data_IF_596012921811
#
_entry.id   IF_596012921811
#
_cell.length_a   1.000
_cell.length_b   1.000
_cell.length_c   1.000
_cell.angle_alpha   90.00
_cell.angle_beta   90.00
_cell.angle_gamma   90.00
#
_symmetry.space_group_name_H-M   'P 1'
#
loop_
_entity.id
_entity.type
_entity.pdbx_description
1 polymer ?
#
# COMPACT_ATOMS: atom_id res chain seq x y z
N UNK A 1 -26.11 10.83 -3.10
CA UNK A 1 -26.77 9.72 -1.85
C UNK A 1 -25.53 9.46 -1.28
N UNK A 2 -25.07 9.95 -0.19
CA UNK A 2 -23.61 10.19 0.36
C UNK A 2 -22.56 8.99 0.70
N UNK A 3 -21.45 8.85 0.40
CA UNK A 3 -20.73 7.78 0.56
C UNK A 3 -20.77 7.14 2.48
N UNK A 4 -20.84 8.46 2.96
CA UNK A 4 -21.22 7.95 4.63
C UNK A 4 -22.61 7.02 4.72
N UNK A 5 -23.49 7.47 4.22
CA UNK A 5 -25.04 6.81 4.15
C UNK A 5 -24.99 5.36 3.80
N UNK A 6 -24.08 4.98 2.65
CA UNK A 6 -23.70 3.81 2.48
C UNK A 6 -23.00 3.06 3.33
N UNK A 7 -22.12 3.12 3.88
CA UNK A 7 -21.41 2.65 4.83
C UNK A 7 -22.52 2.37 6.53
N UNK A 8 -23.06 3.77 6.94
CA UNK A 8 -23.90 3.67 8.07
C UNK A 8 -24.79 2.01 7.79
N UNK A 9 -25.88 2.01 6.28
CA UNK A 9 -26.41 1.06 6.13
C UNK A 9 -25.83 0.02 6.15
N UNK A 10 -24.57 -0.43 5.79
CA UNK A 10 -23.57 -1.74 5.66
C UNK A 10 -23.49 -2.06 7.34
N UNK A 11 -22.65 -0.97 7.86
CA UNK A 11 -22.52 -1.36 9.34
C UNK A 11 -23.81 -1.90 9.97
N UNK A 12 -25.34 -1.51 10.10
CA UNK A 12 -25.82 -2.09 10.31
C UNK A 12 -26.76 -3.19 9.88
N UNK A 13 -26.61 -3.75 8.31
CA UNK A 13 -27.01 -4.73 7.97
C UNK A 13 -26.34 -5.90 8.64
N UNK A 14 -24.89 -5.84 8.70
CA UNK A 14 -23.96 -6.51 9.13
C UNK A 14 -24.53 -6.77 10.82
N UNK A 15 -24.56 -5.54 11.38
CA UNK A 15 -24.59 -5.71 12.99
C UNK A 15 -26.00 -6.82 13.04
N UNK A 16 -27.14 -6.25 12.32
CA UNK A 16 -28.60 -7.21 12.49
C UNK A 16 -27.97 -8.94 11.81
N UNK A 17 -27.41 -9.23 11.06
CA UNK A 17 -27.18 -10.23 10.79
C UNK A 17 -26.07 -11.07 11.79
N UNK A 18 -25.00 -10.23 12.67
CA UNK A 18 -24.53 -11.12 13.45
C UNK A 18 -25.23 -10.89 14.90
N UNK A 19 -26.25 -10.51 14.91
CA UNK A 19 -27.22 -10.70 15.96
C UNK A 19 -27.98 -11.69 15.90
N UNK A 20 -28.66 -12.03 14.50
CA UNK A 20 -29.84 -13.03 14.32
C UNK A 20 -28.67 -14.09 14.14
N UNK A 21 -27.44 -14.39 13.69
CA UNK A 21 -26.35 -15.37 14.24
C UNK A 21 -26.35 -15.68 15.93
N UNK A 22 -26.67 -14.91 16.68
CA UNK A 22 -26.14 -15.05 18.08
C UNK A 22 -27.02 -15.84 18.40
N UNK A 23 -28.51 -15.13 18.12
CA UNK A 23 -29.80 -15.25 18.51
C UNK A 23 -30.40 -17.14 17.78
N UNK A 24 -29.64 -17.39 16.53
CA UNK A 24 -29.82 -18.23 16.49
C UNK A 24 -28.83 -19.80 17.15
N UNK A 25 -28.11 -19.36 16.88
CA UNK A 25 -26.70 -20.09 17.51
C UNK A 25 -27.46 -20.18 19.49
N UNK A 26 -28.03 -19.36 20.12
CA UNK A 26 -28.54 -19.63 21.29
C UNK A 26 -30.06 -20.73 21.35
N UNK A 27 -30.64 -20.07 20.34
CA UNK A 27 -31.92 -21.24 20.10
C UNK A 27 -31.50 -22.67 19.85
N UNK A 28 -30.49 -23.02 19.24
CA UNK A 28 -30.24 -23.87 19.13
C UNK A 28 -29.23 -24.86 20.30
N UNK A 29 -28.52 -23.71 20.71
CA UNK A 29 -27.85 -24.13 21.97
C UNK A 29 -28.87 -24.39 23.10
N UNK A 30 -29.79 -23.87 23.06
CA UNK A 30 -31.08 -24.14 24.41
C UNK A 30 -31.73 -25.49 23.89
N UNK A 31 -32.30 -25.50 22.54
CA UNK A 31 -32.78 -26.51 22.45
C UNK A 31 -32.34 -28.18 22.28
N UNK A 32 -30.80 -27.99 21.93
CA UNK A 32 -29.78 -29.25 22.27
C UNK A 32 -29.71 -29.32 23.78
N UNK A 33 -29.79 -28.56 24.35
CA UNK A 33 -29.73 -29.18 26.09
C UNK A 33 -30.69 -29.08 26.26
N UNK A 34 -31.79 -28.67 26.21
CA UNK A 34 -33.03 -29.35 26.96
C UNK A 34 -33.54 -30.75 26.47
N UNK A 35 -33.12 -30.85 25.06
CA UNK A 35 -33.25 -32.12 24.08
C UNK A 35 -32.61 -33.30 25.25
N UNK A 36 -31.23 -33.06 25.72
CA UNK A 36 -30.09 -34.03 26.11
C UNK A 36 -30.49 -33.72 27.36
N UNK A 37 -31.28 -33.06 28.53
CA UNK A 37 -31.51 -33.06 29.49
C UNK A 37 -33.07 -34.10 29.89
N UNK A 38 -34.03 -34.06 28.89
CA UNK A 38 -34.65 -34.61 28.32
C UNK A 38 -34.40 -36.24 28.25
N UNK A 39 -33.43 -36.68 27.47
CA UNK A 39 -32.63 -37.91 27.60
C UNK A 39 -32.49 -38.38 28.40
N UNK A 40 -31.58 -37.66 29.24
CA UNK A 40 -30.68 -38.60 30.27
C UNK A 40 -32.42 -38.22 31.09
N UNK A 41 -32.75 -37.90 31.71
CA UNK A 41 -34.43 -38.54 32.03
C UNK A 41 -35.01 -39.64 32.00
N UNK A 42 -34.55 -39.91 30.55
CA UNK A 42 -35.61 -40.80 29.98
C UNK A 42 -34.91 -42.01 29.68
N UNK A 43 -33.78 -42.16 30.30
CA UNK A 43 -32.64 -43.03 29.90
C UNK A 43 -33.39 -45.02 30.89
N UNK A 44 -33.71 -44.63 31.56
CA UNK A 44 -34.48 -45.55 32.71
C UNK A 44 -35.67 -46.42 32.01
N UNK A 45 -36.41 -45.54 31.33
CA UNK A 45 -37.43 -46.04 30.66
C UNK A 45 -37.79 -46.69 29.01
N UNK A 46 -36.22 -46.36 28.76
CA UNK A 46 -35.76 -46.98 27.49
C UNK A 46 -34.77 -48.16 27.04
N UNK A 47 -34.92 -48.99 26.57
CA UNK A 47 -33.77 -49.97 25.90
C UNK A 47 -32.27 -49.50 25.43
N UNK A 48 -31.28 -49.62 25.89
CA UNK A 48 -30.53 -49.28 25.84
C UNK A 48 -29.80 -48.82 24.73
N UNK A 49 -30.37 -49.48 23.50
CA UNK A 49 -30.27 -49.73 21.90
C UNK A 49 -30.97 -48.84 21.51
N UNK A 50 -32.23 -48.29 21.72
CA UNK A 50 -32.72 -47.46 21.35
C UNK A 50 -31.98 -45.57 22.11
N UNK A 51 -31.87 -45.72 23.15
CA UNK A 51 -30.48 -44.31 23.60
C UNK A 51 -29.58 -44.13 22.87
N UNK A 52 -28.92 -45.16 22.55
CA UNK A 52 -28.09 -45.18 21.55
C UNK A 52 -28.47 -44.42 20.24
N UNK A 53 -28.95 -45.15 19.55
CA UNK A 53 -29.65 -44.67 17.97
C UNK A 53 -30.25 -43.33 18.39
N UNK A 54 -30.65 -42.90 19.48
CA UNK A 54 -31.21 -41.09 19.37
C UNK A 54 -30.25 -40.61 19.75
N UNK A 55 -29.25 -40.70 20.49
CA UNK A 55 -28.04 -40.20 20.90
C UNK A 55 -27.35 -39.98 19.66
N UNK A 56 -27.01 -40.72 18.94
CA UNK A 56 -26.08 -40.39 17.23
C UNK A 56 -27.21 -39.74 16.30
N UNK A 57 -27.91 -39.92 15.99
CA UNK A 57 -29.34 -38.82 15.71
C UNK A 57 -29.21 -37.59 15.91
N UNK A 58 -29.30 -37.27 17.52
CA UNK A 58 -29.11 -35.64 17.99
C UNK A 58 -27.62 -35.55 17.48
N UNK A 59 -26.31 -36.30 17.21
CA UNK A 59 -25.17 -35.77 16.73
C UNK A 59 -25.15 -35.38 15.82
N UNK A 60 -25.57 -36.55 14.70
CA UNK A 60 -25.79 -35.63 13.46
C UNK A 60 -26.34 -34.78 13.13
N UNK A 61 -27.71 -34.70 13.71
CA UNK A 61 -28.91 -33.23 13.32
C UNK A 61 -27.57 -32.35 13.99
N UNK A 62 -27.37 -31.99 15.22
CA UNK A 62 -26.41 -31.04 15.34
C UNK A 62 -25.11 -30.83 14.42
N UNK A 63 -24.70 -31.70 13.84
CA UNK A 63 -23.36 -31.29 13.23
C UNK A 63 -23.96 -30.59 11.67
N UNK A 64 -25.23 -31.14 11.29
CA UNK A 64 -26.04 -30.81 10.23
C UNK A 64 -26.28 -29.42 10.21
N UNK A 65 -26.67 -28.77 11.36
CA UNK A 65 -26.68 -27.57 12.15
C UNK A 65 -25.70 -26.74 12.14
N UNK A 66 -25.08 -27.06 12.72
CA UNK A 66 -23.10 -26.62 12.77
C UNK A 66 -23.09 -25.99 11.70
N UNK A 67 -22.51 -27.11 10.54
CA UNK A 67 -22.17 -27.11 9.28
C UNK A 67 -23.12 -26.15 8.23
N UNK A 68 -24.34 -26.41 8.35
CA UNK A 68 -25.35 -25.29 7.82
C UNK A 68 -25.33 -23.70 8.25
N UNK A 69 -25.32 -23.43 9.46
CA UNK A 69 -25.19 -22.02 9.38
C UNK A 69 -23.97 -21.78 9.24
N UNK A 70 -22.52 -22.64 9.56
CA UNK A 70 -21.37 -21.55 10.08
C UNK A 70 -20.90 -21.82 8.18
N UNK A 71 -21.29 -23.17 6.99
CA UNK A 71 -21.10 -22.96 5.77
C UNK A 71 -20.36 -21.91 5.04
N UNK A 72 -21.27 -20.81 4.97
CA UNK A 72 -21.24 -19.42 4.56
C UNK A 72 -19.55 -18.96 5.24
N UNK A 73 -19.83 -18.97 6.45
CA UNK A 73 -18.84 -18.26 7.36
C UNK A 73 -17.51 -18.93 6.97
N UNK A 74 -17.44 -20.23 6.75
CA UNK A 74 -16.18 -20.77 6.68
C UNK A 74 -15.57 -20.95 5.13
N UNK A 75 -17.10 -20.96 4.48
CA UNK A 75 -16.61 -20.74 2.71
C UNK A 75 -16.02 -19.81 2.67
N UNK A 76 -16.35 -18.22 2.92
CA UNK A 76 -15.79 -16.78 2.89
C UNK A 76 -14.62 -16.76 3.70
N UNK A 77 -14.37 -17.44 4.68
CA UNK A 77 -12.68 -17.19 5.14
C UNK A 77 -11.99 -17.87 4.38
N UNK A 78 -12.22 -19.52 3.74
CA UNK A 78 -11.13 -20.05 3.12
C UNK A 78 -10.99 -19.21 1.39
N UNK A 79 -12.19 -18.90 1.29
CA UNK A 79 -11.84 -17.85 0.02
C UNK A 79 -10.81 -16.77 0.28
N UNK A 80 -11.03 -16.04 1.19
CA UNK A 80 -10.55 -15.06 1.95
C UNK A 80 -9.01 -15.25 1.70
N UNK A 81 -9.06 -16.14 2.56
CA UNK A 81 -7.27 -16.96 2.87
C UNK A 81 -6.55 -17.41 1.82
N UNK A 82 -6.98 -17.92 0.46
CA UNK A 82 -6.59 -18.64 -0.82
C UNK A 82 -6.21 -17.48 -1.35
N UNK A 83 -7.37 -16.33 -1.26
CA UNK A 83 -7.03 -15.08 -2.37
C UNK A 83 -5.81 -14.02 -1.21
N UNK A 84 -5.71 -14.02 -0.03
CA UNK A 84 -4.77 -13.38 0.84
C UNK A 84 -3.46 -14.09 0.07
N UNK A 85 -3.10 -15.14 -0.20
CA UNK A 85 -2.36 -16.11 0.05
C UNK A 85 -1.74 -15.88 -1.73
N UNK A 86 -2.75 -16.09 -2.62
CA UNK A 86 -2.67 -15.58 -4.29
C UNK A 86 -1.23 -14.30 -4.19
N UNK A 87 -2.49 -13.06 -3.65
CA UNK A 87 -1.67 -11.95 -3.48
C UNK A 87 -0.17 -11.69 -2.59
N UNK A 88 -0.16 -12.35 -1.69
CA UNK A 88 0.97 -12.43 -0.82
C UNK A 88 2.08 -13.10 -1.77
N UNK A 89 1.82 -14.30 -2.96
CA UNK A 89 2.57 -14.96 -3.49
C UNK A 89 2.95 -13.96 -4.73
N UNK A 90 2.07 -13.18 -5.42
CA UNK A 90 1.91 -12.25 -6.19
C UNK A 90 3.01 -11.03 -5.63
N UNK A 91 3.20 -10.28 -4.42
CA UNK A 91 4.03 -9.66 -3.71
C UNK A 91 5.10 -9.54 -4.05
N UNK A 92 5.55 -10.82 -3.44
CA UNK A 92 7.04 -11.70 -3.43
C UNK A 92 7.48 -11.11 -4.96
N UNK A 93 7.18 -11.53 -6.03
CA UNK A 93 7.37 -11.80 -7.29
C UNK A 93 7.66 -10.19 -7.72
N UNK A 94 6.39 -9.16 -7.26
CA UNK A 94 6.82 -7.71 -7.66
C UNK A 94 7.88 -7.52 -6.50
N UNK A 95 7.70 -7.72 -5.52
CA UNK A 95 8.85 -7.20 -4.95
C UNK A 95 10.70 -6.95 -5.33
N UNK A 96 10.56 -7.54 -5.67
CA UNK A 96 12.23 -7.95 -6.35
C UNK A 96 12.15 -6.91 -7.32
N UNK A 97 11.25 -6.44 -8.81
CA UNK A 97 10.94 -5.34 -9.28
C UNK A 97 11.03 -4.14 -8.88
N UNK A 98 10.41 -4.10 -7.44
CA UNK A 98 10.50 -2.74 -6.75
C UNK A 98 11.93 -2.41 -5.79
N UNK A 99 12.13 -3.22 -5.77
CA UNK A 99 13.69 -3.70 -4.63
C UNK A 99 14.49 -2.79 -6.15
N UNK A 100 15.17 -3.14 -7.07
CA UNK A 100 15.79 -2.95 -8.19
C UNK A 100 15.42 -1.20 -8.43
N UNK A 101 13.77 -0.77 -9.20
CA UNK A 101 13.72 0.29 -8.46
C UNK A 101 14.18 1.38 -7.17
N UNK A 102 14.24 0.82 -6.21
CA UNK A 102 14.60 1.44 -5.07
C UNK A 102 16.36 1.38 -5.07
N UNK A 103 17.20 0.34 -5.72
CA UNK A 103 18.44 0.19 -5.63
C UNK A 103 19.01 1.21 -6.83
N UNK A 104 18.19 1.31 -7.84
CA UNK A 104 18.67 2.38 -8.69
C UNK A 104 18.64 3.77 -8.17
N UNK A 105 17.17 3.67 -7.83
CA UNK A 105 17.15 5.60 -7.32
C UNK A 105 18.75 5.51 -6.12
N UNK A 106 19.74 4.88 -5.90
CA UNK A 106 20.45 5.57 -5.01
C UNK A 106 21.38 6.22 -5.53
N UNK A 107 21.41 6.23 -7.11
CA UNK A 107 22.02 7.00 -8.18
C UNK A 107 22.21 8.77 -7.86
N UNK A 108 20.77 9.21 -7.02
CA UNK A 108 20.08 10.61 -6.87
C UNK A 108 20.74 10.81 -5.50
N UNK A 109 21.54 9.68 -4.85
CA UNK A 109 21.38 10.11 -3.48
C UNK A 109 22.75 10.02 -2.65
N UNK A 110 24.06 8.78 -4.16
CA UNK A 110 25.03 9.25 -4.20
C UNK A 110 26.10 10.29 -4.10
N UNK A 111 26.86 10.88 -3.40
CA UNK A 111 27.40 12.35 -3.71
C UNK A 111 28.48 12.19 -5.24
N UNK A 112 27.62 12.23 -6.19
CA UNK A 112 28.12 11.99 -7.47
C UNK A 112 27.95 13.45 -8.51
N UNK A 113 29.00 13.70 -9.29
CA UNK A 113 28.47 15.06 -9.86
C UNK A 113 27.48 15.34 -10.81
N UNK A 114 27.17 13.96 -11.19
CA UNK A 114 25.86 13.78 -12.27
C UNK A 114 24.57 13.74 -11.69
N UNK A 115 24.38 13.81 -10.65
CA UNK A 115 22.83 13.83 -10.62
C UNK A 115 22.15 15.94 -9.59
N UNK A 116 21.31 15.28 -9.65
CA UNK A 116 20.17 16.86 -9.33
C UNK A 116 20.71 17.42 -8.22
N UNK A 117 21.18 16.92 -6.96
CA UNK A 117 21.26 16.93 -6.11
C UNK A 117 22.68 17.88 -5.99
N UNK A 118 23.72 17.28 -6.57
CA UNK A 118 24.92 17.71 -6.65
C UNK A 118 25.08 18.99 -7.49
N UNK A 119 24.36 19.05 -8.86
CA UNK A 119 24.05 19.78 -9.68
C UNK A 119 23.84 21.34 -8.48
N UNK A 120 22.74 21.30 -8.02
CA UNK A 120 21.80 21.95 -7.29
C UNK A 120 22.82 22.79 -6.17
N UNK A 121 23.60 21.70 -5.39
CA UNK A 121 24.56 21.79 -4.31
C UNK A 121 25.49 23.00 -5.08
N UNK A 122 26.10 22.50 -6.62
CA UNK A 122 27.74 23.30 -7.21
C UNK A 122 26.56 24.63 -7.62
N UNK A 123 25.51 24.85 -7.81
CA UNK A 123 24.45 25.98 -8.28
C UNK A 123 24.73 27.33 -7.61
N UNK A 124 24.57 26.64 -6.36
CA UNK A 124 24.60 27.44 -4.92
C UNK A 124 26.04 27.73 -3.89
N UNK A 125 26.82 27.45 -4.67
CA UNK A 125 28.04 27.39 -3.77
C UNK A 125 29.11 27.90 -4.59
N UNK A 126 29.00 27.28 -5.73
CA UNK A 126 29.92 27.98 -6.90
C UNK A 126 30.13 28.86 -7.72
N UNK A 127 29.46 29.36 -7.61
CA UNK A 127 28.72 30.77 -8.96
C UNK A 127 29.83 32.02 -8.07
N UNK A 128 30.51 32.12 -8.86
CA UNK A 128 31.22 33.78 -8.02
C UNK A 128 30.29 34.99 -7.34
N UNK A 129 30.57 35.90 -6.65
CA UNK A 129 30.34 37.06 -6.07
C UNK A 129 30.36 37.92 -7.47
N UNK A 130 29.03 38.71 -7.05
CA UNK A 130 28.03 38.52 -6.57
C UNK A 130 27.23 37.50 -6.46
N UNK A 131 26.74 36.54 -5.74
CA UNK A 131 26.32 35.41 -6.19
C UNK A 131 24.93 35.43 -5.64
N UNK A 132 24.04 35.42 -6.96
CA UNK A 132 22.33 35.19 -6.71
C UNK A 132 21.73 34.23 -6.63
N UNK A 133 22.37 32.68 -6.43
CA UNK A 133 21.88 31.86 -6.33
C UNK A 133 22.12 31.29 -4.73
N UNK A 134 22.55 32.21 -4.16
CA UNK A 134 23.01 31.85 -2.35
C UNK A 134 21.69 31.68 -1.77
N UNK A 135 20.46 32.65 -2.18
CA UNK A 135 19.08 32.32 -2.10
C UNK A 135 18.60 31.42 -1.77
N UNK A 136 19.23 30.54 -2.79
CA UNK A 136 17.87 28.55 -3.20
C UNK A 136 18.36 27.62 -1.60
N UNK A 137 17.54 27.40 -1.21
CA UNK A 137 17.00 26.56 -0.32
C UNK A 137 17.25 25.34 -1.22
N UNK A 138 18.60 24.75 -1.23
CA UNK A 138 19.09 23.14 -1.10
C UNK A 138 19.40 22.61 -0.16
N UNK A 139 18.82 21.76 -0.15
CA UNK A 139 19.09 20.39 1.04
C UNK A 139 20.24 20.26 1.12
N UNK A 140 20.87 19.32 2.19
CA UNK A 140 22.17 19.02 2.48
C UNK A 140 22.45 17.55 1.67
N UNK A 141 23.19 17.16 0.72
CA UNK A 141 23.26 15.71 0.17
C UNK A 141 23.21 14.57 0.80
N UNK A 142 23.94 14.61 2.70
CA UNK A 142 23.98 13.73 3.71
C UNK A 142 22.64 13.26 4.16
N UNK A 143 21.33 14.56 3.99
CA UNK A 143 19.99 14.02 4.19
C UNK A 143 19.39 13.08 3.79
N UNK A 144 19.42 12.53 2.22
CA UNK A 144 18.71 11.93 1.47
C UNK A 144 19.55 10.98 1.58
N UNK A 145 20.90 10.23 2.14
CA UNK A 145 21.74 9.31 2.09
C UNK A 145 21.28 8.94 3.41
N UNK A 146 21.09 9.65 3.97
CA UNK A 146 20.98 8.89 5.31
C UNK A 146 19.27 8.45 5.36
N UNK A 147 18.54 8.95 4.87
CA UNK A 147 17.27 8.74 4.74
C UNK A 147 16.81 7.89 3.82
N UNK A 148 17.46 7.22 2.43
CA UNK A 148 17.72 6.29 1.92
C UNK A 148 18.28 4.83 2.57
N UNK A 149 19.70 5.36 3.47
CA UNK A 149 19.56 4.22 4.51
C UNK A 149 18.86 3.67 5.21
N UNK A 150 18.17 4.62 6.03
CA UNK A 150 17.01 3.81 6.70
C UNK A 150 16.04 2.97 6.43
N UNK A 151 15.87 4.00 4.96
CA UNK A 151 14.34 2.94 4.02
C UNK A 151 14.86 1.54 3.58
N UNK A 152 16.24 1.73 3.15
CA UNK A 152 17.12 0.19 2.71
C UNK A 152 17.13 -0.53 3.86
N UNK A 153 17.21 -0.71 5.04
CA UNK A 153 17.27 -0.94 5.94
C UNK A 153 16.04 -1.78 6.25
N UNK A 154 14.96 -0.94 6.05
CA UNK A 154 12.76 -1.57 6.21
C UNK A 154 12.65 -2.22 4.69
N UNK A 155 13.45 -1.69 3.78
CA UNK A 155 13.30 -2.67 2.80
C UNK A 155 13.45 -4.28 2.64
N UNK A 156 14.77 -4.39 3.11
CA UNK A 156 15.30 -5.89 3.56
C UNK A 156 14.46 -6.68 4.71
N UNK A 157 13.66 -6.07 5.39
CA UNK A 157 12.70 -6.87 6.55
C UNK A 157 11.32 -6.89 5.58
N UNK A 158 11.20 -6.86 4.20
CA UNK A 158 10.08 -6.98 3.80
C UNK A 158 9.94 -8.74 3.84
N UNK A 159 8.43 -8.99 4.86
CA UNK A 159 8.01 -10.24 5.34
C UNK A 159 6.77 -11.22 3.87
N UNK A 160 6.68 -10.54 2.63
CA UNK A 160 6.88 -11.32 1.38
C UNK A 160 5.04 -10.87 1.81
N UNK A 161 4.31 -9.82 2.55
CA UNK A 161 2.76 -9.95 2.12
C UNK A 161 2.53 -8.47 1.17
N UNK A 162 1.27 -8.54 0.32
CA UNK A 162 0.74 -7.40 -0.03
C UNK A 162 0.86 -6.69 0.87
N UNK A 163 0.40 -5.82 2.00
CA UNK A 163 0.49 -5.67 2.71
C UNK A 163 1.67 -4.61 3.25
N UNK A 164 2.71 -5.53 3.31
CA UNK A 164 4.08 -4.93 3.80
C UNK A 164 4.86 -3.73 2.30
N UNK A 165 4.13 -4.61 1.07
CA UNK A 165 4.54 -4.25 -0.27
C UNK A 165 4.51 -3.08 -0.44
N UNK A 166 2.90 -2.96 -0.25
CA UNK A 166 2.06 -1.21 -0.52
C UNK A 166 2.94 -0.68 0.76
N UNK A 167 3.04 -0.81 2.04
CA UNK A 167 3.73 -0.09 3.19
C UNK A 167 5.09 0.57 2.50
N UNK A 168 5.62 -0.10 2.12
CA UNK A 168 6.94 0.07 1.22
C UNK A 168 7.00 0.70 0.59
N UNK A 169 6.14 0.63 -0.71
CA UNK A 169 5.88 1.68 -1.72
C UNK A 169 5.39 3.09 -1.62
N UNK A 170 4.42 3.18 -0.49
CA UNK A 170 4.41 4.37 -0.05
C UNK A 170 5.32 4.97 0.44
N UNK A 171 5.77 4.60 1.51
CA UNK A 171 6.98 4.95 1.93
C UNK A 171 8.11 5.74 1.11
N UNK A 172 7.88 4.82 -0.30
CA UNK A 172 9.42 4.97 -1.22
C UNK A 172 8.66 6.24 -2.30
N UNK A 173 7.51 6.41 -2.22
CA UNK A 173 6.86 7.42 -2.73
C UNK A 173 7.03 8.78 -2.18
N UNK A 174 6.93 8.76 -0.63
CA UNK A 174 6.99 9.96 -0.08
C UNK A 174 8.54 10.49 -0.01
N UNK A 175 9.69 9.77 -0.33
CA UNK A 175 10.95 10.09 -0.58
C UNK A 175 11.22 10.27 -1.72
N UNK A 176 10.52 9.95 -2.88
CA UNK A 176 10.91 10.45 -4.25
C UNK A 176 10.06 12.21 -4.29
N UNK A 177 9.21 12.17 -3.89
CA UNK A 177 8.19 13.58 -3.20
C UNK A 177 8.77 14.11 -2.80
N UNK A 178 9.31 13.91 -1.63
CA UNK A 178 10.53 14.82 -0.93
C UNK A 178 11.67 15.07 -1.78
N UNK A 179 12.21 14.44 -2.70
CA UNK A 179 13.42 14.53 -3.53
C UNK A 179 13.42 15.44 -4.66
N UNK A 180 11.59 15.34 -4.79
CA UNK A 180 11.19 16.35 -6.22
C UNK A 180 10.82 17.48 -5.62
N UNK A 181 10.11 17.88 -4.15
CA UNK A 181 9.68 19.29 -3.89
C UNK A 181 11.57 19.86 -3.53
N UNK A 182 12.40 19.50 -2.51
CA UNK A 182 13.67 19.80 -2.31
C UNK A 182 14.86 20.04 -3.20
N UNK A 183 14.98 19.23 -4.53
CA UNK A 183 15.62 18.86 -5.33
C UNK A 183 15.42 19.64 -6.68
N UNK A 184 13.95 19.75 -7.59
CA UNK A 184 13.41 20.17 -8.53
C UNK A 184 12.52 21.44 -8.65
N UNK A 185 11.46 21.11 -7.62
CA UNK A 185 9.98 22.11 -7.84
C UNK A 185 10.51 23.12 -6.99
N UNK A 186 11.14 23.47 -5.95
CA UNK A 186 11.16 24.85 -4.91
C UNK A 186 12.36 25.40 -5.84
N UNK A 187 13.87 24.54 -5.49
CA UNK A 187 14.81 24.95 -6.28
C UNK A 187 15.15 26.24 -7.42
N UNK A 188 14.43 25.17 -8.91
CA UNK A 188 13.92 25.54 -9.81
C UNK A 188 13.25 27.01 -10.03
N UNK A 189 12.51 27.26 -9.25
CA UNK A 189 11.46 27.82 -9.15
C UNK A 189 11.83 29.22 -8.35
N UNK A 190 12.56 29.05 -7.36
CA UNK A 190 13.32 29.98 -6.75
C UNK A 190 14.64 30.52 -7.93
N UNK A 191 15.29 29.77 -8.64
CA UNK A 191 16.42 30.41 -9.39
C UNK A 191 15.35 31.50 -10.88
N UNK A 192 14.04 31.21 -11.01
CA UNK A 192 13.31 31.34 -12.37
C UNK A 192 12.66 32.89 -11.52
N UNK A 193 12.66 33.30 -10.07
CA UNK A 193 12.50 33.99 -9.36
C UNK A 193 13.37 35.11 -9.24
N UNK A 194 14.78 34.52 -9.31
CA UNK A 194 15.25 35.66 -8.73
C UNK A 194 15.46 36.82 -10.45
N UNK A 195 15.46 37.77 -9.99
CA UNK A 195 15.48 38.91 -10.77
C UNK A 195 16.47 39.10 -12.04
N UNK A 196 16.18 39.09 -13.06
CA UNK A 196 16.22 39.15 -14.44
C UNK A 196 17.19 37.75 -14.91
N UNK A 197 16.71 36.72 -14.00
CA UNK A 197 16.59 35.40 -14.34
C UNK A 197 15.10 34.68 -14.71
N UNK A 198 14.68 34.70 -15.88
CA UNK A 198 13.80 34.31 -16.84
C UNK A 198 14.21 33.22 -17.62
N UNK A 199 13.45 31.76 -17.87
CA UNK A 199 13.81 31.14 -18.84
C UNK A 199 14.28 31.53 -19.90
N UNK A 200 13.05 32.75 -20.58
CA UNK A 200 13.50 32.81 -22.17
C UNK A 200 14.95 33.97 -21.74
N UNK A 201 15.06 34.92 -20.73
CA UNK A 201 15.51 35.50 -20.91
C UNK A 201 17.46 35.36 -20.05
N UNK A 202 17.40 34.19 -20.53
CA UNK A 202 19.13 34.24 -20.80
C UNK A 202 20.42 34.18 -19.74
N UNK A 203 20.05 34.31 -18.20
CA UNK A 203 21.01 34.72 -17.33
C UNK A 203 21.40 33.78 -16.81
N UNK A 204 20.63 32.42 -16.65
CA UNK A 204 21.03 31.44 -16.10
C UNK A 204 22.88 30.97 -16.56
N UNK A 205 23.29 30.86 -16.55
CA UNK A 205 24.55 30.18 -17.07
C UNK A 205 24.80 28.88 -17.93
N UNK A 206 25.02 28.71 -19.32
CA UNK A 206 24.68 27.43 -20.15
C UNK A 206 24.75 26.35 -19.31
N UNK A 207 26.30 26.41 -18.59
CA UNK A 207 26.82 25.46 -17.95
C UNK A 207 26.17 24.70 -16.96
N UNK A 208 25.64 25.36 -16.27
CA UNK A 208 24.09 25.03 -15.55
C UNK A 208 23.19 24.34 -15.77
N UNK A 209 22.07 24.62 -17.03
CA UNK A 209 21.51 24.60 -18.02
C UNK A 209 21.55 22.98 -18.12
N UNK A 210 23.34 22.95 -18.85
CA UNK A 210 23.32 21.80 -19.38
C UNK A 210 23.83 20.79 -18.42
N UNK A 211 24.51 21.06 -17.41
CA UNK A 211 24.30 20.13 -16.05
C UNK A 211 22.76 19.44 -15.64
N UNK A 212 22.13 20.06 -15.18
CA UNK A 212 20.62 20.18 -14.83
C UNK A 212 20.08 19.60 -15.96
N UNK A 213 20.23 19.63 -17.06
CA UNK A 213 19.02 19.02 -18.09
C UNK A 213 19.83 17.57 -18.24
N UNK A 214 20.80 17.31 -18.24
CA UNK A 214 21.73 15.74 -17.99
C UNK A 214 21.20 15.07 -17.09
N UNK A 215 21.20 15.67 -15.88
CA UNK A 215 20.29 15.19 -14.27
C UNK A 215 18.85 14.86 -14.41
N UNK A 216 18.55 15.86 -14.58
CA UNK A 216 16.85 16.10 -14.74
C UNK A 216 16.64 14.73 -15.97
N UNK A 217 16.88 14.71 -17.08
CA UNK A 217 16.22 13.80 -17.68
C UNK A 217 17.11 12.33 -17.23
N UNK A 218 17.95 11.86 -16.58
CA UNK A 218 18.08 10.56 -15.87
C UNK A 218 17.16 10.45 -14.65
N UNK A 219 16.38 11.56 -13.67
CA UNK A 219 15.33 11.48 -12.90
C UNK A 219 14.36 10.74 -13.75
N UNK A 220 13.71 11.93 -15.01
CA UNK A 220 12.63 11.63 -15.78
C UNK A 220 13.09 9.88 -16.03
N UNK A 221 13.67 9.31 -16.71
CA UNK A 221 14.26 8.12 -17.03
C UNK A 221 13.81 6.77 -16.01
N UNK A 222 13.90 7.52 -14.64
CA UNK A 222 14.04 6.58 -13.20
C UNK A 222 11.98 6.71 -12.94
N UNK A 223 11.81 7.98 -12.91
CA UNK A 223 10.19 8.45 -12.90
C UNK A 223 9.25 7.44 -13.91
N UNK A 224 10.08 7.55 -15.24
CA UNK A 224 8.90 6.44 -16.53
C UNK A 224 8.95 5.21 -16.01
N UNK A 225 10.17 4.66 -15.41
CA UNK A 225 10.72 3.45 -14.89
C UNK A 225 9.43 2.60 -13.74
N UNK A 226 9.13 3.76 -12.69
CA UNK A 226 8.30 3.47 -11.77
C UNK A 226 7.04 3.68 -11.95
N UNK A 227 6.11 4.82 -12.95
CA UNK A 227 5.19 4.87 -13.18
C UNK A 227 4.84 3.32 -13.59
N UNK A 228 5.53 2.83 -14.81
CA UNK A 228 5.22 1.67 -15.18
C UNK A 228 5.23 0.47 -14.65
N UNK A 229 5.73 0.07 -13.18
CA UNK A 229 6.01 -0.56 -12.40
C UNK A 229 4.59 -0.61 -11.41
N UNK A 230 4.22 1.00 -11.17
CA UNK A 230 3.39 0.99 -10.21
C UNK A 230 1.57 0.90 -11.17
N UNK A 231 1.55 0.97 -12.39
CA UNK A 231 0.82 0.87 -13.51
C UNK A 231 0.78 -0.91 -13.52
N UNK A 232 1.54 -1.53 -14.27
CA UNK A 232 1.66 -3.06 -14.15
C UNK A 232 1.58 -3.72 -12.75
N UNK A 233 2.03 -3.08 -11.40
CA UNK A 233 1.65 -3.39 -9.81
C UNK A 233 -0.25 -3.64 -9.98
N UNK A 234 -0.70 -2.25 -10.53
CA UNK A 234 -2.25 -2.23 -10.45
C UNK A 234 -3.06 -2.79 -10.92
N UNK A 235 -2.31 -3.29 -11.99
CA UNK A 235 -2.80 -3.93 -12.80
C UNK A 235 -3.49 -5.06 -12.44
N UNK A 236 -2.15 -5.95 -11.98
CA UNK A 236 -2.06 -7.69 -11.70
C UNK A 236 -3.08 -7.79 -10.56
N UNK A 237 -2.97 -6.49 -9.61
CA UNK A 237 -3.68 -6.31 -8.10
C UNK A 237 -5.65 -5.91 -8.11
N UNK A 238 -5.73 -5.68 -9.40
CA UNK A 238 -6.56 -5.31 -9.90
C UNK A 238 -8.21 -6.21 -9.80
N UNK A 239 -6.88 -7.37 -10.33
CA UNK A 239 -8.08 -8.48 -11.40
C UNK A 239 -9.00 -8.52 -10.57
N UNK A 240 -9.60 -8.39 -9.72
CA UNK A 240 -11.00 -8.78 -8.91
C UNK A 240 -11.18 -8.05 -7.69
N UNK A 241 -11.10 -6.58 -7.72
CA UNK A 241 -11.90 -5.59 -7.04
C UNK A 241 -13.57 -5.86 -7.47
N UNK A 242 -14.62 -6.30 -7.88
CA UNK A 242 -15.50 -7.18 -8.47
C UNK A 242 -16.97 -6.90 -7.31
N UNK A 243 -15.94 -7.30 -6.06
CA UNK A 243 -16.49 -7.31 -4.67
C UNK A 243 -16.75 -6.11 -3.77
N UNK A 244 -17.63 -5.00 -4.36
CA UNK A 244 -18.16 -4.00 -3.49
C UNK A 244 -17.88 -3.35 -2.51
N UNK A 245 -16.56 -3.33 -2.11
CA UNK A 245 -15.95 -2.34 -1.09
C UNK A 245 -14.83 -1.32 -1.49
N UNK A 246 -15.42 -0.03 -0.97
CA UNK A 246 -14.79 1.37 -1.75
C UNK A 246 -13.35 1.18 -1.10
N UNK A 247 -12.26 1.69 -2.41
CA UNK A 247 -11.54 1.74 -2.12
C UNK A 247 -10.71 1.98 -3.24
N UNK A 248 -11.10 2.48 -4.36
CA UNK A 248 -10.19 2.73 -5.75
C UNK A 248 -8.73 1.89 -5.91
N UNK A 249 -9.10 0.91 -6.55
CA UNK A 249 -8.12 0.57 -7.23
C UNK A 249 -6.93 0.87 -7.26
N UNK A 250 -5.75 1.03 -7.05
CA UNK A 250 -4.72 2.19 -7.09
C UNK A 250 -4.09 2.49 -5.93
N UNK A 251 -3.22 1.14 -5.58
CA UNK A 251 -2.16 0.76 -4.72
C UNK A 251 -1.01 1.43 -4.97
N UNK A 252 -0.24 1.41 -5.91
CA UNK A 252 0.85 2.36 -6.03
C UNK A 252 0.45 3.43 -6.77
N UNK A 253 0.56 5.01 -6.43
CA UNK A 253 0.19 6.34 -6.59
C UNK A 253 1.06 6.66 -8.10
N UNK A 254 0.68 7.49 -9.09
CA UNK A 254 1.27 7.58 -10.40
C UNK A 254 1.08 9.43 -9.98
N UNK A 255 1.68 10.52 -9.62
CA UNK A 255 1.44 11.74 -9.34
C UNK A 255 2.85 12.66 -9.75
N UNK A 256 3.84 11.85 -10.46
CA UNK A 256 5.12 12.56 -10.42
C UNK A 256 4.53 13.61 -11.58
N UNK A 257 4.50 14.65 -12.17
CA UNK A 257 4.67 15.50 -13.22
C UNK A 257 5.99 15.37 -13.26
N UNK A 258 6.29 15.87 -14.88
CA UNK A 258 7.68 16.13 -15.72
C UNK A 258 8.38 17.44 -14.40
N UNK A 259 9.68 16.52 -14.34
CA UNK A 259 10.09 17.77 -13.80
C UNK A 259 10.59 19.35 -14.10
N UNK A 260 10.69 20.25 -13.65
CA UNK A 260 10.77 21.68 -14.22
C UNK A 260 12.09 21.63 -14.69
N UNK A 261 11.91 22.27 -15.85
CA UNK A 261 13.21 22.94 -16.47
C UNK A 261 13.75 24.32 -15.75
N UNK A 262 15.06 24.39 -16.06
CA UNK A 262 15.85 25.41 -15.50
C UNK A 262 16.65 26.22 -16.60
#
# INVERSE_FOLDING_TARGET
>A
MDIFEKEERKKETERNRAHQLRLATLAVAGVLATFTVALLGARDYFPPTYYTIIFILLVIISLVLIFGLYSSLIIQKVKSYSEKRKHDRLAKSYFEQFKKLVVRFKEFTENRDDNIQSVMHYIKNNTPAPNPFSQVNVVQPMFFQERYGYYMERLNQFNGTKDSLVALTKEFESILYMYDMLYIKEPVQKIRSIEGMTIEGNNVPKQYKESYGKARQKYIDFIMDYKKFAKDGNDVFKEKEDSGFLGSGIIFRDFFEQPDEL
#
